data_IF_413091843871
#
_entry.id   IF_413091843871
#
_cell.length_a   1.000
_cell.length_b   1.000
_cell.length_c   1.000
_cell.angle_alpha   90.00
_cell.angle_beta   90.00
_cell.angle_gamma   90.00
#
_symmetry.space_group_name_H-M   'P 1'
#
loop_
_entity.id
_entity.type
_entity.pdbx_description
1 polymer ?
#
# COMPACT_ATOMS: atom_id res chain seq x y z
N UNK A 1 18.81 -5.89 -23.81
CA UNK A 1 19.26 -4.85 -23.47
C UNK A 1 19.72 -5.48 -21.90
N UNK A 2 21.19 -4.75 -21.58
CA UNK A 2 21.97 -4.85 -20.09
C UNK A 2 21.56 -4.52 -19.57
N UNK A 3 20.74 -4.76 -18.59
CA UNK A 3 20.21 -4.19 -16.94
C UNK A 3 22.02 -3.97 -16.17
N UNK A 4 22.32 -3.73 -16.45
CA UNK A 4 23.76 -2.79 -15.50
C UNK A 4 23.13 -2.95 -14.00
N UNK A 5 23.97 -3.87 -13.53
CA UNK A 5 23.19 -3.90 -12.02
C UNK A 5 23.76 -2.04 -11.12
N UNK A 6 22.45 -1.59 -10.78
CA UNK A 6 22.60 -0.75 -9.91
C UNK A 6 24.11 -0.31 -9.05
N UNK A 7 25.09 -0.06 -9.08
CA UNK A 7 25.91 -0.09 -8.25
C UNK A 7 25.07 0.30 -6.52
N UNK A 8 25.80 -0.32 -6.14
CA UNK A 8 25.50 -0.41 -4.59
C UNK A 8 25.82 1.08 -3.85
N UNK A 9 26.51 1.58 -4.08
CA UNK A 9 26.15 3.33 -3.55
C UNK A 9 25.87 3.79 -4.23
N UNK A 10 24.55 4.08 -5.37
CA UNK A 10 23.22 4.62 -5.26
C UNK A 10 22.22 3.99 -4.51
N UNK A 11 21.76 3.35 -4.05
CA UNK A 11 20.90 2.67 -3.02
C UNK A 11 20.87 3.09 -1.54
N UNK A 12 21.91 3.42 -0.97
CA UNK A 12 22.02 4.16 0.09
C UNK A 12 22.44 3.08 1.52
N UNK A 13 22.06 2.78 2.23
CA UNK A 13 22.11 2.07 3.23
C UNK A 13 20.69 1.17 3.24
N UNK A 14 20.96 -0.20 3.31
CA UNK A 14 20.08 -0.71 3.51
C UNK A 14 19.14 -0.96 4.91
N UNK A 15 17.85 -0.90 4.90
CA UNK A 15 17.38 -0.56 6.69
C UNK A 15 16.43 -1.91 7.06
N UNK A 16 15.93 -2.35 5.76
CA UNK A 16 15.46 -4.03 5.80
C UNK A 16 14.96 -4.92 4.85
N UNK A 17 14.85 -5.96 5.35
CA UNK A 17 14.45 -6.79 3.89
C UNK A 17 12.89 -7.73 4.49
N UNK A 18 12.19 -7.59 3.68
CA UNK A 18 10.69 -8.16 3.93
C UNK A 18 10.67 -9.41 3.12
N UNK A 19 10.19 -10.32 3.44
CA UNK A 19 9.82 -11.30 2.77
C UNK A 19 8.41 -11.62 2.95
N UNK A 20 7.43 -12.77 1.99
CA UNK A 20 6.48 -12.88 2.25
C UNK A 20 5.69 -13.74 3.30
N UNK A 21 5.34 -14.43 3.65
CA UNK A 21 4.80 -15.48 4.78
C UNK A 21 4.89 -16.62 4.04
N UNK A 22 5.66 -17.29 4.95
CA UNK A 22 5.92 -18.65 3.88
C UNK A 22 5.15 -19.73 4.82
N UNK A 23 4.62 -19.31 5.90
CA UNK A 23 3.81 -20.30 6.83
C UNK A 23 3.09 -21.45 5.99
N UNK A 24 1.80 -20.62 5.69
CA UNK A 24 0.89 -21.44 5.07
C UNK A 24 1.35 -22.15 3.72
N UNK A 25 1.79 -22.38 2.60
CA UNK A 25 2.32 -22.73 1.84
C UNK A 25 3.12 -24.33 2.13
N UNK A 26 4.18 -23.60 3.42
CA UNK A 26 4.73 -24.56 4.54
C UNK A 26 4.12 -26.00 4.77
N UNK A 27 2.93 -24.98 5.34
CA UNK A 27 1.61 -26.02 6.35
C UNK A 27 1.02 -27.05 5.35
N UNK A 28 0.67 -26.11 3.86
CA UNK A 28 -0.25 -27.10 3.09
C UNK A 28 0.86 -28.18 2.13
N UNK A 29 2.19 -27.99 2.46
CA UNK A 29 3.20 -28.91 1.92
C UNK A 29 3.29 -29.56 2.71
N UNK A 30 3.78 -29.71 4.11
CA UNK A 30 3.37 -30.92 4.88
C UNK A 30 2.11 -31.85 4.81
N UNK A 31 0.72 -30.97 5.08
CA UNK A 31 -0.50 -31.46 4.50
C UNK A 31 -0.10 -32.44 3.87
N UNK A 32 -0.32 -31.74 2.76
CA UNK A 32 -0.14 -33.01 1.05
C UNK A 32 0.68 -34.21 1.35
N UNK A 33 2.34 -33.86 2.01
CA UNK A 33 3.27 -34.92 2.27
C UNK A 33 2.72 -35.59 3.42
N UNK A 34 1.91 -35.46 3.89
CA UNK A 34 1.57 -36.32 5.24
C UNK A 34 0.29 -37.35 4.33
N UNK A 35 -0.84 -36.61 4.04
CA UNK A 35 -1.46 -37.37 2.91
C UNK A 35 -0.99 -38.60 1.68
N UNK A 36 0.16 -37.87 1.04
CA UNK A 36 0.69 -38.80 0.17
C UNK A 36 1.65 -39.95 1.13
N UNK A 37 2.05 -39.83 1.84
CA UNK A 37 2.56 -41.11 3.07
C UNK A 37 1.08 -42.06 3.34
N UNK A 38 0.46 -41.31 3.87
CA UNK A 38 -1.01 -42.00 4.71
C UNK A 38 -1.59 -43.06 3.53
N UNK A 39 -1.33 -42.52 1.95
CA UNK A 39 -2.46 -43.40 1.33
C UNK A 39 -1.92 -45.28 0.96
N UNK A 40 -0.28 -44.98 0.75
CA UNK A 40 0.14 -46.73 0.63
C UNK A 40 -0.26 -47.46 2.25
N UNK A 41 0.10 -46.85 3.72
CA UNK A 41 -0.33 -46.86 5.03
C UNK A 41 -1.56 -47.50 4.94
N UNK A 42 -2.98 -47.00 4.19
CA UNK A 42 -3.73 -47.43 4.65
C UNK A 42 -4.49 -48.76 3.67
N UNK A 43 -3.72 -48.32 2.38
CA UNK A 43 -3.80 -49.62 1.44
C UNK A 43 -3.22 -51.21 2.08
N UNK A 44 -2.26 -50.67 2.63
CA UNK A 44 -1.47 -51.78 3.56
C UNK A 44 -2.01 -52.38 4.70
N UNK A 45 -2.35 -51.12 5.28
CA UNK A 45 -3.35 -51.72 6.41
C UNK A 45 -4.26 -52.27 6.42
N UNK A 46 -5.26 -51.76 5.54
CA UNK A 46 -6.75 -52.64 4.79
C UNK A 46 -6.40 -54.59 4.39
N UNK A 47 -5.11 -54.60 3.75
CA UNK A 47 -4.40 -55.38 2.93
C UNK A 47 -4.67 -56.72 4.15
N UNK A 48 -4.55 -56.41 5.81
CA UNK A 48 -4.40 -57.10 6.67
C UNK A 48 -5.06 -57.20 7.99
N UNK A 49 -5.83 -56.49 7.61
CA UNK A 49 -7.67 -56.33 8.00
C UNK A 49 -8.68 -57.38 7.25
N UNK A 50 -8.72 -58.07 6.82
CA UNK A 50 -9.55 -59.31 6.21
C UNK A 50 -10.85 -58.45 6.30
N UNK A 51 -10.85 -57.05 5.01
CA UNK A 51 -12.02 -56.52 4.88
C UNK A 51 -12.71 -57.04 3.53
N UNK A 52 -14.22 -57.30 4.17
CA UNK A 52 -14.72 -57.73 3.04
C UNK A 52 -15.07 -57.24 1.58
N UNK A 53 -14.41 -56.02 1.58
CA UNK A 53 -14.83 -55.29 0.10
C UNK A 53 -13.27 -54.30 0.27
N UNK A 54 -12.38 -55.06 -1.04
CA UNK A 54 -11.39 -54.98 -1.62
C UNK A 54 -11.52 -53.20 -2.50
N UNK A 55 -12.36 -53.30 -2.77
CA UNK A 55 -12.62 -51.87 -3.38
C UNK A 55 -12.36 -50.61 -2.46
N UNK A 56 -13.11 -50.42 -1.20
CA UNK A 56 -13.39 -49.61 -0.40
C UNK A 56 -11.60 -48.84 -0.07
N UNK A 57 -10.59 -50.09 -0.23
CA UNK A 57 -9.63 -49.93 0.40
C UNK A 57 -8.87 -48.96 -0.98
N UNK A 58 -8.72 -49.47 -2.42
CA UNK A 58 -8.23 -48.93 -3.10
C UNK A 58 -8.48 -47.22 -2.95
N UNK A 59 -9.89 -47.19 -2.97
CA UNK A 59 -10.83 -46.02 -3.16
C UNK A 59 -10.26 -44.80 -2.09
N UNK A 60 -10.38 -45.08 -0.59
CA UNK A 60 -10.05 -44.40 0.53
C UNK A 60 -7.95 -43.98 0.07
N UNK A 61 -7.42 -44.99 -0.35
CA UNK A 61 -6.23 -44.87 -0.93
C UNK A 61 -5.87 -43.48 -2.00
N UNK A 62 -7.10 -43.86 -3.29
CA UNK A 62 -6.82 -43.06 -3.92
C UNK A 62 -6.98 -41.51 -3.89
N UNK A 63 -8.25 -41.47 -2.70
CA UNK A 63 -8.71 -40.02 -2.19
C UNK A 63 -7.78 -39.35 -1.52
N UNK A 64 -7.08 -40.33 -0.83
CA UNK A 64 -5.95 -39.30 0.22
C UNK A 64 -4.76 -39.03 -1.03
N UNK A 65 -4.36 -39.59 -1.82
CA UNK A 65 -3.53 -39.44 -2.68
C UNK A 65 -4.11 -38.12 -3.60
N UNK A 66 -5.03 -38.28 -4.29
CA UNK A 66 -6.32 -37.26 -4.67
C UNK A 66 -5.73 -35.90 -3.77
N UNK A 67 -6.20 -35.47 -2.81
CA UNK A 67 -6.33 -35.13 -1.93
C UNK A 67 -4.74 -34.31 -2.14
N UNK A 68 -3.74 -35.44 -1.40
CA UNK A 68 -2.56 -34.56 -1.52
C UNK A 68 -2.18 -34.15 -2.87
N UNK A 69 -2.13 -34.51 -4.12
CA UNK A 69 -1.73 -33.77 -4.81
C UNK A 69 -2.43 -32.73 -5.25
N UNK A 70 -3.77 -32.19 -5.13
CA UNK A 70 -4.40 -30.85 -4.83
C UNK A 70 -3.97 -30.32 -4.00
N UNK A 71 -3.61 -30.24 -2.73
CA UNK A 71 -3.06 -29.88 -1.78
C UNK A 71 -1.13 -29.11 -1.71
N UNK A 72 -0.61 -30.23 -2.75
CA UNK A 72 0.63 -30.01 -3.43
C UNK A 72 0.51 -28.97 -4.34
N UNK A 73 -0.26 -28.90 -5.24
CA UNK A 73 -0.58 -28.15 -6.42
C UNK A 73 -0.57 -26.70 -5.42
N UNK A 74 -1.94 -26.52 -4.60
CA UNK A 74 -2.20 -25.67 -3.83
C UNK A 74 -1.35 -24.65 -3.31
N UNK A 75 -0.27 -25.69 -2.68
CA UNK A 75 0.98 -25.05 -2.63
C UNK A 75 2.11 -24.42 -3.26
N UNK A 76 2.14 -25.00 -4.04
CA UNK A 76 2.92 -24.79 -5.76
C UNK A 76 2.52 -23.25 -6.41
N UNK A 77 1.55 -23.24 -6.46
CA UNK A 77 0.50 -21.91 -7.21
C UNK A 77 0.87 -21.35 -5.35
N UNK A 78 0.06 -21.41 -4.65
CA UNK A 78 0.43 -19.90 -3.55
C UNK A 78 1.68 -19.42 -3.30
N UNK A 79 2.70 -20.25 -3.35
CA UNK A 79 4.41 -19.74 -3.74
C UNK A 79 4.87 -19.36 -4.58
N UNK A 80 3.79 -19.22 -6.07
CA UNK A 80 4.30 -18.37 -6.95
C UNK A 80 2.78 -17.06 -6.73
N UNK A 81 2.02 -16.92 -6.10
CA UNK A 81 1.16 -15.67 -5.87
C UNK A 81 2.00 -14.94 -4.77
N UNK A 82 2.28 -15.26 -3.77
CA UNK A 82 2.91 -14.52 -2.62
C UNK A 82 4.03 -13.50 -3.46
N UNK A 83 4.69 -13.35 -4.30
CA UNK A 83 4.94 -12.25 -4.97
C UNK A 83 6.35 -11.90 -4.66
N UNK A 84 6.50 -10.58 -4.68
CA UNK A 84 8.40 -9.81 -4.59
C UNK A 84 8.49 -10.40 -3.09
N UNK A 85 9.95 -10.06 -2.41
CA UNK A 85 10.39 -9.79 -1.30
C UNK A 85 11.11 -8.35 -2.11
N UNK A 86 10.88 -7.63 -0.43
CA UNK A 86 11.78 -6.02 -0.72
C UNK A 86 12.52 -5.72 -0.07
N UNK A 87 13.49 -5.20 -0.55
CA UNK A 87 14.46 -4.44 0.50
C UNK A 87 14.40 -2.86 -0.06
N UNK A 88 14.07 -2.39 1.31
CA UNK A 88 14.24 -1.12 1.65
C UNK A 88 15.64 -0.09 1.92
N UNK A 89 15.59 0.81 1.27
CA UNK A 89 16.73 1.42 1.44
C UNK A 89 16.53 2.65 2.10
N UNK A 90 17.54 3.41 2.07
CA UNK A 90 16.82 4.76 3.24
C UNK A 90 16.78 5.62 1.68
N UNK A 91 17.09 5.23 0.29
CA UNK A 91 17.09 6.30 -0.61
C UNK A 91 16.00 5.65 -1.68
N UNK A 92 15.49 4.22 -0.88
CA UNK A 92 14.35 3.83 -2.20
C UNK A 92 14.23 2.30 -1.47
N UNK A 93 13.32 1.98 -2.48
CA UNK A 93 12.81 0.43 -2.47
C UNK A 93 12.84 -0.18 -3.99
N UNK A 94 13.74 -1.56 -3.37
CA UNK A 94 13.56 -2.49 -4.31
C UNK A 94 12.78 -3.84 -4.15
N UNK A 95 12.10 -3.69 -5.13
CA UNK A 95 11.21 -5.31 -5.29
C UNK A 95 12.08 -5.92 -6.25
N UNK A 96 11.92 -7.38 -5.93
CA UNK A 96 12.68 -9.02 -6.05
C UNK A 96 11.45 -9.58 -7.16
N UNK A 97 10.92 -9.82 -7.84
CA UNK A 97 9.76 -10.73 -8.54
C UNK A 97 10.85 -11.63 -9.17
N UNK A 98 10.68 -13.16 -9.22
CA UNK A 98 11.19 -13.92 -9.97
C UNK A 98 12.93 -13.55 -10.44
N UNK A 99 13.58 -13.19 -9.32
CA UNK A 99 14.71 -12.69 -9.51
C UNK A 99 15.31 -11.61 -10.10
N UNK A 100 14.22 -10.52 -10.54
CA UNK A 100 13.82 -9.11 -11.40
C UNK A 100 14.35 -8.91 -10.13
N UNK A 101 15.49 -7.83 -10.08
CA UNK A 101 15.10 -6.29 -8.92
C UNK A 101 14.88 -5.45 -10.11
N UNK A 102 13.63 -4.65 -9.34
CA UNK A 102 12.92 -3.06 -9.71
C UNK A 102 13.48 -2.23 -8.90
N UNK A 103 14.56 -1.07 -8.71
CA UNK A 103 14.64 -0.34 -7.71
C UNK A 103 13.90 1.08 -8.31
N UNK A 104 13.24 1.47 -7.56
CA UNK A 104 12.62 2.83 -7.09
C UNK A 104 13.03 3.93 -6.42
N UNK A 105 13.95 5.00 -6.22
CA UNK A 105 13.86 6.16 -5.36
C UNK A 105 12.82 6.78 -4.74
N UNK A 106 12.97 6.96 -3.47
CA UNK A 106 11.88 7.46 -3.10
C UNK A 106 11.56 9.02 -3.32
N UNK A 107 12.25 9.83 -4.11
CA UNK A 107 12.38 10.42 -4.96
C UNK A 107 11.91 10.54 -5.99
N UNK A 108 11.42 9.62 -6.84
CA UNK A 108 10.98 9.62 -7.92
C UNK A 108 9.37 8.80 -7.81
N UNK A 109 9.02 8.72 -6.72
CA UNK A 109 7.75 7.73 -6.28
C UNK A 109 6.82 9.53 -6.19
N UNK A 110 6.04 9.34 -7.08
CA UNK A 110 5.22 10.02 -6.96
C UNK A 110 3.15 9.79 -6.17
N UNK A 111 3.08 8.21 -6.15
CA UNK A 111 1.91 7.84 -5.46
C UNK A 111 2.32 6.81 -4.94
N UNK A 112 1.86 7.30 -3.39
CA UNK A 112 1.84 5.82 -2.57
C UNK A 112 0.30 5.81 -2.06
N UNK A 113 -0.04 4.67 -2.24
CA UNK A 113 -1.68 4.55 -1.76
C UNK A 113 -1.43 3.75 -0.77
N UNK A 114 -2.21 3.78 0.39
CA UNK A 114 -2.68 3.02 1.19
C UNK A 114 -4.16 2.58 1.64
N UNK A 115 -4.64 1.31 1.59
CA UNK A 115 -5.63 0.67 1.50
C UNK A 115 -6.47 -0.53 2.59
N UNK A 116 -7.55 -0.52 2.73
CA UNK A 116 -8.00 -1.92 3.11
C UNK A 116 -9.04 -2.75 2.86
N UNK A 117 -9.86 -3.30 2.95
CA UNK A 117 -10.89 -3.54 2.51
C UNK A 117 -12.11 -2.79 3.23
N UNK A 118 -13.15 -2.43 2.62
CA UNK A 118 -14.17 -1.65 3.26
C UNK A 118 -15.21 -1.97 3.99
N UNK A 119 -14.87 -3.61 4.78
CA UNK A 119 -15.42 -3.93 5.59
C UNK A 119 -14.80 -4.00 6.85
N UNK A 120 -13.33 -3.89 7.00
CA UNK A 120 -12.65 -4.30 7.85
C UNK A 120 -12.18 -2.68 8.61
N UNK A 121 -13.08 -2.01 9.56
CA UNK A 121 -12.55 -0.60 10.11
C UNK A 121 -11.44 -0.31 10.53
N UNK A 122 -11.19 0.71 9.58
CA UNK A 122 -9.98 0.74 9.57
C UNK A 122 -8.38 0.52 9.40
N UNK A 123 -8.31 -1.15 8.96
CA UNK A 123 -7.07 -1.71 9.15
C UNK A 123 -6.43 -1.71 7.34
N UNK A 124 -5.42 -1.63 7.44
CA UNK A 124 -4.78 -1.37 6.22
C UNK A 124 -4.11 -2.98 5.99
N UNK A 125 -4.73 -3.49 4.74
CA UNK A 125 -3.90 -4.40 3.97
C UNK A 125 -3.09 -4.42 2.82
N UNK A 126 -3.05 -3.17 2.30
CA UNK A 126 -2.65 -3.21 0.93
C UNK A 126 -1.75 -1.85 0.86
N UNK A 127 -0.41 -2.15 0.40
CA UNK A 127 0.35 -0.63 0.40
C UNK A 127 0.61 -0.75 -1.41
N UNK A 128 0.45 0.12 -2.40
CA UNK A 128 0.64 0.18 -3.82
C UNK A 128 1.54 1.74 -3.82
N UNK A 129 1.79 1.21 -4.99
CA UNK A 129 2.85 3.00 -5.11
C UNK A 129 3.54 2.40 -6.94
N UNK A 130 3.77 3.71 -7.52
CA UNK A 130 4.37 4.10 -8.85
C UNK A 130 5.24 5.50 -8.73
N UNK A 131 5.97 5.66 -9.96
CA UNK A 131 7.04 6.36 -9.86
C UNK A 131 6.39 7.85 -10.75
N UNK A 132 4.72 7.46 -11.42
CA UNK A 132 4.39 8.25 -11.90
C UNK A 132 3.01 8.17 -12.32
N UNK A 133 1.60 9.06 -12.47
CA UNK A 133 0.58 8.75 -13.53
C UNK A 133 0.12 7.65 -14.09
N UNK A 134 0.95 7.51 -15.29
CA UNK A 134 0.91 6.54 -16.04
C UNK A 134 2.09 4.91 -16.07
N UNK A 135 2.55 5.23 -14.83
CA UNK A 135 3.82 3.84 -14.66
C UNK A 135 2.21 2.85 -14.08
N UNK A 136 2.54 1.52 -14.08
CA UNK A 136 1.99 0.63 -13.25
C UNK A 136 1.88 0.82 -11.96
N UNK A 137 1.38 0.24 -10.98
CA UNK A 137 1.15 -0.01 -9.68
C UNK A 137 1.82 -1.10 -9.52
N UNK A 138 2.89 -1.17 -8.44
CA UNK A 138 3.37 -1.78 -7.56
C UNK A 138 2.74 -2.26 -6.78
N UNK A 139 2.55 -3.24 -6.16
CA UNK A 139 1.00 -4.14 -4.89
C UNK A 139 2.09 -4.90 -4.02
N UNK A 140 2.21 -4.46 -2.78
CA UNK A 140 1.78 -5.50 -1.60
C UNK A 140 1.11 -5.86 -0.47
N UNK A 141 1.05 -6.39 -0.06
CA UNK A 141 0.25 -6.97 0.75
C UNK A 141 0.29 -7.23 2.12
N UNK A 142 -0.69 -7.28 3.34
CA UNK A 142 -0.81 -8.46 4.72
C UNK A 142 -0.27 -9.76 5.09
N UNK A 143 0.03 -10.33 3.64
CA UNK A 143 0.74 -11.56 3.17
C UNK A 143 2.44 -11.27 3.48
N UNK A 144 2.73 -10.47 3.35
CA UNK A 144 4.44 -9.64 3.79
C UNK A 144 4.59 -9.85 5.06
N UNK A 145 5.59 -10.49 5.58
CA UNK A 145 5.81 -10.70 6.98
C UNK A 145 6.56 -9.29 7.47
N UNK A 146 5.65 -8.90 8.70
CA UNK A 146 6.10 -6.90 9.11
C UNK A 146 5.44 -6.52 8.11
N UNK A 147 3.93 -6.54 7.41
CA UNK A 147 3.57 -5.64 6.70
C UNK A 147 4.01 -4.30 6.94
N UNK A 148 2.91 -4.25 8.31
CA UNK A 148 3.23 -3.03 9.10
C UNK A 148 4.22 -2.03 9.56
N UNK A 149 5.63 -2.71 9.44
CA UNK A 149 6.96 -2.13 9.90
C UNK A 149 7.03 -1.82 8.77
N UNK A 150 7.27 -2.76 7.62
CA UNK A 150 7.24 -2.73 5.73
C UNK A 150 6.56 -0.60 5.88
N UNK A 151 5.36 -0.70 6.21
CA UNK A 151 4.68 0.13 5.56
C UNK A 151 4.94 1.28 6.72
N UNK A 152 5.12 1.32 7.36
CA UNK A 152 5.80 2.18 8.46
C UNK A 152 6.49 2.93 7.34
N UNK A 153 7.86 2.11 7.41
CA UNK A 153 9.21 2.39 6.80
C UNK A 153 9.14 2.82 5.80
N UNK A 154 8.44 2.53 4.57
CA UNK A 154 8.13 3.07 3.25
C UNK A 154 7.22 4.68 3.53
N UNK A 155 6.49 4.66 4.71
CA UNK A 155 5.64 6.29 4.80
C UNK A 155 6.83 7.16 4.69
N UNK A 156 7.31 6.45 5.94
CA UNK A 156 8.36 7.76 6.55
C UNK A 156 9.64 8.17 5.31
N UNK A 157 9.76 7.21 4.95
CA UNK A 157 11.01 7.66 3.93
C UNK A 157 10.43 8.41 2.56
N UNK A 158 9.30 7.63 2.38
CA UNK A 158 8.56 8.66 1.07
C UNK A 158 8.73 10.05 1.02
N UNK A 159 7.81 10.56 3.05
CA UNK A 159 7.76 11.93 3.06
C UNK A 159 8.72 12.64 3.35
N UNK A 160 10.31 12.25 3.83
CA UNK A 160 11.45 12.39 3.57
C UNK A 160 12.25 12.62 2.55
N UNK A 161 11.64 11.96 1.54
CA UNK A 161 12.09 12.31 0.21
C UNK A 161 11.59 13.26 -0.59
N UNK A 162 10.29 13.65 0.33
CA UNK A 162 9.47 14.70 -1.26
C UNK A 162 9.43 16.12 -0.02
N UNK A 163 9.13 15.85 0.65
CA UNK A 163 9.00 17.15 1.68
C UNK A 163 10.10 18.09 1.31
N UNK A 164 11.37 17.90 1.12
CA UNK A 164 12.09 19.54 0.90
C UNK A 164 11.78 19.94 -0.14
N UNK A 165 11.65 19.12 -1.79
CA UNK A 165 10.61 19.82 -3.31
C UNK A 165 9.31 20.40 -2.81
N UNK A 166 8.47 19.59 -1.85
CA UNK A 166 7.36 20.35 -1.63
C UNK A 166 7.29 21.75 -0.70
N UNK A 167 8.20 21.72 0.24
CA UNK A 167 8.50 23.06 0.84
C UNK A 167 9.10 24.02 0.00
N UNK A 168 9.73 23.48 -1.12
CA UNK A 168 10.41 24.86 -2.13
C UNK A 168 9.13 25.21 -3.10
N UNK A 169 8.24 24.62 -3.23
CA UNK A 169 7.76 24.75 -4.18
C UNK A 169 6.63 25.67 -3.46
N UNK A 170 5.95 25.12 -2.57
CA UNK A 170 5.23 26.32 -1.41
C UNK A 170 6.16 27.44 -1.11
N UNK A 171 7.49 27.58 -0.97
CA UNK A 171 8.11 28.72 -0.78
C UNK A 171 7.57 29.82 -2.06
N UNK A 172 8.06 29.36 -3.21
CA UNK A 172 8.11 29.91 -4.57
C UNK A 172 6.45 30.20 -5.05
N UNK A 173 5.44 30.19 -3.97
CA UNK A 173 4.16 30.30 -4.43
C UNK A 173 3.79 29.45 -5.34
N UNK A 174 4.39 27.84 -5.86
CA UNK A 174 3.52 27.05 -6.55
C UNK A 174 2.78 26.36 -5.63
N UNK A 175 1.61 25.84 -6.45
CA UNK A 175 1.02 24.68 -5.76
C UNK A 175 1.54 22.85 -5.99
N UNK A 176 1.19 22.30 -5.03
CA UNK A 176 1.96 21.12 -4.86
C UNK A 176 0.53 20.32 -5.18
N UNK A 177 0.73 19.31 -6.26
CA UNK A 177 -0.71 18.44 -6.84
C UNK A 177 -0.70 17.17 -6.14
N UNK A 178 -1.57 16.92 -5.75
CA UNK A 178 -1.88 15.84 -5.21
C UNK A 178 -3.29 14.75 -5.80
N UNK A 179 -2.91 14.00 -5.40
CA UNK A 179 -4.10 12.60 -6.38
C UNK A 179 -5.14 11.98 -5.33
N UNK A 180 -6.52 11.73 -5.43
CA UNK A 180 -7.29 11.14 -4.16
C UNK A 180 -8.57 10.53 -5.59
N UNK A 181 -9.11 9.63 -4.55
CA UNK A 181 -9.88 8.79 -4.89
C UNK A 181 -11.67 9.34 -4.04
N UNK A 182 -12.57 10.29 -4.38
CA UNK A 182 -13.71 10.55 -3.69
C UNK A 182 -14.26 9.43 -3.03
N UNK A 183 -14.98 9.86 -1.85
CA UNK A 183 -15.36 8.59 -0.79
C UNK A 183 -16.52 8.01 -1.86
N UNK A 184 -17.07 8.49 -2.66
CA UNK A 184 -18.36 7.38 -3.64
C UNK A 184 -17.18 6.25 -4.59
N UNK A 185 -16.29 6.65 -4.87
CA UNK A 185 -15.40 6.30 -5.60
C UNK A 185 -14.66 4.88 -4.49
N UNK A 186 -14.20 5.13 -3.41
CA UNK A 186 -13.62 4.20 -2.58
C UNK A 186 -15.31 3.47 -1.98
N UNK A 187 -15.71 3.42 -1.97
CA UNK A 187 -17.07 2.63 -1.51
C UNK A 187 -18.08 1.62 -2.30
N UNK A 188 -17.54 2.45 -3.51
CA UNK A 188 -18.61 1.77 -4.60
C UNK A 188 -18.08 0.19 -5.09
N UNK A 189 -17.03 0.02 -4.64
CA UNK A 189 -16.88 -1.61 -4.95
C UNK A 189 -16.74 -2.23 -6.06
N UNK A 190 -16.63 -1.04 -7.38
CA UNK A 190 -17.29 -1.62 -8.79
C UNK A 190 -15.31 -1.26 -9.31
N UNK A 191 -14.52 -2.65 -9.31
CA UNK A 191 -13.97 -2.89 -9.79
C UNK A 191 -12.69 -2.37 -8.61
N UNK A 192 -11.58 -3.42 -9.07
CA UNK A 192 -9.64 -2.61 -8.35
C UNK A 192 -9.86 -1.42 -8.64
N UNK A 193 -9.64 -0.71 -6.91
CA UNK A 193 -9.35 0.51 -6.65
C UNK A 193 -8.33 1.34 -7.49
N UNK A 194 -7.14 0.65 -7.80
CA UNK A 194 -5.81 1.04 -8.55
C UNK A 194 -5.92 1.38 -9.98
N UNK A 195 -7.35 0.80 -10.28
CA UNK A 195 -7.78 0.98 -12.32
C UNK A 195 -8.75 2.24 -12.05
N UNK A 196 -9.14 2.73 -11.39
CA UNK A 196 -9.98 3.99 -10.95
C UNK A 196 -9.33 5.49 -11.08
N UNK A 197 -9.66 6.01 -12.69
CA UNK A 197 -9.27 7.60 -12.46
C UNK A 197 -9.57 8.00 -11.09
N UNK A 198 -7.86 8.38 -10.51
CA UNK A 198 -7.71 9.54 -9.73
C UNK A 198 -8.45 11.04 -10.18
N UNK A 199 -8.83 11.99 -9.38
CA UNK A 199 -9.20 12.84 -9.06
C UNK A 199 -7.53 13.61 -8.39
N UNK A 200 -7.67 14.98 -9.33
CA UNK A 200 -6.83 15.83 -8.66
C UNK A 200 -7.01 17.31 -7.89
N UNK A 201 -5.90 17.19 -6.65
CA UNK A 201 -6.55 18.94 -5.54
C UNK A 201 -4.68 19.32 -5.64
N UNK A 202 -4.97 20.33 -5.89
CA UNK A 202 -3.77 21.51 -5.82
C UNK A 202 -3.78 22.14 -4.64
N UNK A 203 -2.89 22.34 -3.23
CA UNK A 203 -2.59 22.65 -2.26
C UNK A 203 -1.25 23.66 -2.04
N UNK A 204 -1.72 24.93 -2.58
CA UNK A 204 -0.88 26.44 -2.26
C UNK A 204 -0.84 26.77 -0.85
N UNK A 205 0.09 27.88 -1.10
CA UNK A 205 -0.25 28.76 0.60
C UNK A 205 -1.64 29.55 0.74
N UNK A 206 -1.56 29.77 -0.25
CA UNK A 206 -3.00 30.79 -0.63
C UNK A 206 -4.44 29.77 -0.68
N UNK A 207 -3.95 28.78 -1.08
CA UNK A 207 -5.72 28.23 -1.24
C UNK A 207 -5.60 26.55 -1.58
N UNK A 208 -6.41 25.72 -1.28
CA UNK A 208 -6.67 24.14 -2.45
C UNK A 208 -7.60 24.64 -3.07
N UNK A 209 -7.25 23.97 -3.88
CA UNK A 209 -8.01 23.82 -5.10
C UNK A 209 -8.49 22.00 -5.69
N UNK A 210 -9.91 21.92 -6.08
CA UNK A 210 -10.03 20.34 -6.12
C UNK A 210 -11.82 20.50 -7.22
N UNK A 211 -12.05 19.69 -7.68
CA UNK A 211 -13.38 20.03 -8.50
C UNK A 211 -13.45 21.05 -9.13
N UNK A 212 -12.79 21.99 -9.68
CA UNK A 212 -12.79 23.56 -10.27
C UNK A 212 -13.50 24.22 -8.98
N UNK A 213 -13.23 24.08 -7.77
CA UNK A 213 -13.12 24.79 -6.45
C UNK A 213 -12.08 25.60 -5.92
N UNK A 214 -12.52 26.58 -5.52
CA UNK A 214 -10.90 27.36 -4.97
C UNK A 214 -11.31 27.52 -3.54
N UNK A 215 -10.79 27.30 -2.35
CA UNK A 215 -10.77 27.12 -1.03
C UNK A 215 -9.97 27.91 -0.52
N UNK A 216 -10.05 29.20 0.26
CA UNK A 216 -8.64 30.34 1.05
C UNK A 216 -8.39 29.04 2.04
N UNK A 217 -7.10 29.16 2.00
CA UNK A 217 -6.40 28.72 3.26
C UNK A 217 -6.66 29.24 5.22
N UNK A 218 -7.32 30.27 4.65
CA UNK A 218 -7.54 31.31 5.85
C UNK A 218 -9.18 30.62 6.19
N UNK A 219 -9.78 29.99 5.58
CA UNK A 219 -11.01 29.44 6.05
C UNK A 219 -10.77 28.00 6.43
N UNK A 220 -9.77 27.57 6.19
CA UNK A 220 -9.20 26.36 6.57
C UNK A 220 -8.60 26.16 7.95
N UNK A 221 -8.68 27.48 8.79
CA UNK A 221 -7.79 27.57 9.79
C UNK A 221 -8.42 26.69 11.03
N UNK A 222 -9.69 26.51 10.78
CA UNK A 222 -10.35 25.87 11.69
C UNK A 222 -10.75 24.63 11.74
N UNK A 223 -9.58 23.65 10.77
CA UNK A 223 -9.87 22.36 10.65
C UNK A 223 -9.39 21.28 11.89
N UNK A 224 -10.48 20.51 11.93
CA UNK A 224 -10.21 19.84 13.84
C UNK A 224 -9.18 18.51 12.75
N UNK A 225 -7.72 18.76 13.02
CA UNK A 225 -6.74 17.62 13.08
C UNK A 225 -6.94 16.28 13.84
N UNK A 226 -7.67 16.77 14.79
CA UNK A 226 -8.00 15.47 15.41
C UNK A 226 -8.79 14.41 15.18
N UNK A 227 -9.55 14.73 14.19
CA UNK A 227 -10.81 13.93 13.52
C UNK A 227 -10.14 13.10 12.26
N UNK A 228 -8.72 13.16 11.63
CA UNK A 228 -8.28 13.83 9.76
C UNK A 228 -7.91 11.86 10.08
N UNK A 229 -7.69 10.96 11.48
CA UNK A 229 -7.87 9.37 11.32
C UNK A 229 -8.04 8.71 10.30
N UNK A 230 -9.37 8.95 9.84
CA UNK A 230 -10.88 7.99 9.75
C UNK A 230 -10.94 8.68 7.80
N UNK A 231 -11.71 10.09 8.34
CA UNK A 231 -11.98 10.79 7.08
C UNK A 231 -11.31 12.26 6.83
N UNK A 232 -10.91 13.04 6.04
CA UNK A 232 -10.52 14.28 5.71
C UNK A 232 -11.88 14.99 5.55
N UNK A 233 -12.30 15.73 6.22
CA UNK A 233 -13.80 16.54 5.98
C UNK A 233 -13.05 17.85 6.09
N UNK A 234 -13.15 18.42 5.39
CA UNK A 234 -12.61 19.98 5.14
C UNK A 234 -13.51 20.73 4.98
N UNK A 235 -14.10 21.63 6.02
CA UNK A 235 -15.24 22.65 5.78
C UNK A 235 -14.83 23.69 5.69
N UNK A 236 -15.73 24.70 5.24
CA UNK A 236 -15.74 25.77 5.00
C UNK A 236 -16.26 26.98 6.03
N UNK A 237 -15.89 28.14 5.67
CA UNK A 237 -16.20 29.25 6.91
C UNK A 237 -17.96 28.67 7.04
N UNK A 238 -18.59 28.28 6.70
CA UNK A 238 -19.97 28.34 7.13
C UNK A 238 -20.41 26.78 7.91
N UNK A 239 -19.35 26.07 7.85
CA UNK A 239 -18.77 24.38 8.57
C UNK A 239 -19.46 23.65 7.57
N UNK A 240 -19.64 23.93 6.13
CA UNK A 240 -20.27 22.79 4.97
C UNK A 240 -19.55 22.32 5.00
N UNK A 241 -19.00 20.70 4.72
CA UNK A 241 -18.36 20.00 4.03
C UNK A 241 -18.09 20.53 2.85
N UNK A 242 -16.31 20.72 2.45
CA UNK A 242 -16.30 20.72 1.31
C UNK A 242 -15.94 19.87 0.44
N UNK A 243 -15.09 19.38 1.20
CA UNK A 243 -14.28 17.78 1.05
C UNK A 243 -14.33 17.19 1.99
N UNK A 244 -14.76 15.72 1.34
CA UNK A 244 -15.37 14.78 1.95
C UNK A 244 -14.75 13.35 1.38
N UNK A 245 -13.23 12.78 1.99
CA UNK A 245 -12.65 11.60 1.33
C UNK A 245 -12.34 11.27 2.62
N UNK A 246 -12.14 9.15 2.91
CA UNK A 246 -11.52 9.09 3.61
C UNK A 246 -10.05 9.04 3.35
N UNK A 247 -9.59 9.51 4.56
CA UNK A 247 -8.07 9.29 4.75
C UNK A 247 -7.21 8.25 3.88
N UNK A 248 -7.39 6.98 3.43
CA UNK A 248 -7.35 5.96 2.77
C UNK A 248 -7.75 6.59 1.23
N UNK A 249 -8.61 7.25 1.14
CA UNK A 249 -8.60 7.98 -0.37
C UNK A 249 -7.46 9.02 -1.14
N UNK A 250 -7.03 9.48 -0.17
CA UNK A 250 -5.74 10.60 -0.67
C UNK A 250 -4.39 9.46 -0.98
N UNK A 251 -3.42 9.68 -2.37
CA UNK A 251 -2.25 9.20 -2.70
C UNK A 251 -1.33 10.18 -1.55
N UNK A 252 -0.32 9.21 -0.62
CA UNK A 252 0.74 10.08 -0.30
C UNK A 252 0.21 11.02 0.93
N UNK A 253 -0.98 10.65 1.34
CA UNK A 253 -1.84 10.96 2.65
C UNK A 253 -1.02 11.99 3.49
N UNK A 254 0.18 11.21 3.85
CA UNK A 254 1.16 11.74 5.08
C UNK A 254 2.09 13.12 4.63
N UNK A 255 2.37 12.69 3.42
CA UNK A 255 2.85 13.64 2.36
C UNK A 255 1.83 15.09 2.03
N UNK A 256 0.75 15.00 1.68
CA UNK A 256 -0.52 15.39 2.13
C UNK A 256 -0.59 16.35 3.36
N UNK A 257 -0.45 15.64 4.42
CA UNK A 257 -0.58 16.22 5.55
C UNK A 257 0.02 17.06 5.90
N UNK A 258 1.57 16.77 6.14
CA UNK A 258 2.61 17.69 6.17
C UNK A 258 2.65 19.01 5.39
N UNK A 259 2.37 18.86 4.03
CA UNK A 259 2.05 19.80 3.24
C UNK A 259 1.29 21.25 3.79
N UNK A 260 0.15 20.59 4.23
CA UNK A 260 -1.19 20.98 4.63
C UNK A 260 -0.63 21.80 5.86
N UNK A 261 0.09 21.18 6.85
CA UNK A 261 0.35 21.66 8.32
C UNK A 261 1.24 22.91 7.92
N UNK A 262 2.29 22.45 7.01
CA UNK A 262 2.87 23.84 6.75
C UNK A 262 2.31 24.65 5.57
N UNK A 263 1.42 24.52 5.27
CA UNK A 263 0.80 25.75 4.26
C UNK A 263 -0.24 26.82 5.47
N UNK A 264 -0.58 25.97 6.51
CA UNK A 264 -1.07 26.55 7.42
C UNK A 264 -0.04 27.57 8.43
N UNK A 265 0.61 27.05 8.50
CA UNK A 265 1.73 27.47 9.30
C UNK A 265 2.21 29.28 8.77
N UNK A 266 2.50 29.31 7.24
CA UNK A 266 2.71 29.78 6.44
C UNK A 266 1.64 31.07 6.32
N UNK A 267 0.83 30.62 6.21
CA UNK A 267 -0.73 31.59 6.37
C UNK A 267 -0.40 32.60 7.92
N UNK A 268 -0.51 32.04 9.16
CA UNK A 268 -0.56 32.22 10.31
C UNK A 268 0.74 33.40 10.54
N UNK A 269 1.96 32.84 10.21
CA UNK A 269 3.09 33.55 10.23
C UNK A 269 3.07 34.49 9.20
N UNK A 270 2.62 34.90 8.06
CA UNK A 270 2.07 36.02 7.33
C UNK A 270 1.25 37.42 8.00
N UNK A 271 0.52 36.60 8.76
CA UNK A 271 -0.80 37.47 9.74
C UNK A 271 -0.39 37.83 10.90
N UNK A 272 0.82 37.49 11.07
CA UNK A 272 1.36 37.38 12.42
C UNK A 272 2.85 38.95 12.13
N UNK A 273 2.71 39.06 10.98
CA UNK A 273 4.02 40.14 10.62
C UNK A 273 3.23 41.71 10.72
N UNK A 274 3.06 42.78 11.43
CA UNK A 274 2.98 43.47 11.58
C UNK A 274 3.04 44.19 9.93
N UNK A 275 1.99 44.82 8.94
CA UNK A 275 1.94 45.23 7.98
C UNK A 275 3.02 46.75 8.34
N UNK A 276 4.06 46.65 8.15
CA UNK A 276 5.07 47.72 7.98
C UNK A 276 3.79 48.88 7.55
N UNK A 277 3.51 49.95 8.38
CA UNK A 277 2.93 51.15 8.13
C UNK A 277 3.58 51.82 7.10
N UNK A 278 2.60 51.85 5.91
CA UNK A 278 3.70 52.95 4.64
C UNK A 278 3.13 54.16 4.97
N UNK A 279 3.92 54.88 5.47
CA UNK A 279 4.55 56.21 5.06
C UNK A 279 4.28 56.96 3.53
#
# INVERSE_FOLDING_TARGET
>A
MSHTPASEHATGALLGEFHPHTRLPALLLMLALLCIALAPVMIWLGSRLDSDSPALRYWLGSVLAAAGALLLGASVWQRRLLGSHYEVYDQGITAIDAGQRHYLRFADLEDLYVFGPASASGQVTHLAWRAGATQPWQLTSAALAQFTQFQQLVRELHVRAQLPKVFASLQAGRGVAFRYLSDAQVRSHRGPLLQQPPQEMTLSVASLEFQGRRISMRSLSRVDLGSWREHVLIKDASGKPVLSTPCTGIFSHDLFLHTLEAALAFNSAAESMPRAAGH
#
